data_IF_861786228398
#
_entry.id   IF_861786228398
#
_cell.length_a   1.000
_cell.length_b   1.000
_cell.length_c   1.000
_cell.angle_alpha   90.00
_cell.angle_beta   90.00
_cell.angle_gamma   90.00
#
_symmetry.space_group_name_H-M   'P 1'
#
loop_
_entity.id
_entity.type
_entity.pdbx_description
1 polymer ?
#
# COMPACT_ATOMS: atom_id res chain seq x y z
N UNK A 1 -8.33 2.47 3.20
CA UNK A 1 -7.98 2.80 2.37
C UNK A 1 -7.80 1.41 1.37
N UNK A 2 -8.38 0.07 1.42
CA UNK A 2 -7.86 -1.24 0.68
C UNK A 2 -8.70 -1.77 0.36
N UNK A 3 -8.90 -1.71 -0.90
CA UNK A 3 -9.91 -3.49 -1.72
C UNK A 3 -9.72 -4.96 -1.24
N UNK A 4 -10.48 -5.21 -0.29
CA UNK A 4 -10.59 -6.58 -0.39
C UNK A 4 -10.55 -7.90 -1.36
N UNK A 5 -9.86 -8.41 -2.37
CA UNK A 5 -10.10 -9.08 -3.17
C UNK A 5 -10.27 -10.85 -2.54
N UNK A 6 -10.35 -10.88 -0.97
CA UNK A 6 -10.51 -12.69 -0.98
C UNK A 6 -11.96 -12.89 -1.44
N UNK A 7 -11.92 -14.07 -1.83
CA UNK A 7 -13.37 -14.85 -2.40
C UNK A 7 -13.95 -14.48 -3.52
N UNK A 8 -13.32 -13.01 -4.24
CA UNK A 8 -13.48 -13.12 -5.62
C UNK A 8 -13.02 -13.87 -6.79
N UNK A 9 -13.91 -13.26 -7.91
CA UNK A 9 -12.75 -14.46 -8.50
C UNK A 9 -12.10 -13.69 -10.03
N UNK A 10 -11.39 -14.54 -10.65
CA UNK A 10 -10.80 -14.01 -11.58
C UNK A 10 -11.49 -13.83 -13.01
N UNK A 11 -11.29 -13.44 -14.11
CA UNK A 11 -11.76 -13.71 -15.12
C UNK A 11 -11.71 -14.62 -16.09
N UNK A 12 -11.02 -15.88 -15.45
CA UNK A 12 -11.37 -17.61 -16.05
C UNK A 12 -11.88 -18.34 -14.84
N UNK A 13 -12.52 -17.88 -13.60
CA UNK A 13 -13.48 -17.70 -12.81
C UNK A 13 -12.76 -18.48 -11.49
N UNK A 14 -11.47 -18.18 -11.55
CA UNK A 14 -10.57 -18.96 -10.44
C UNK A 14 -10.56 -17.75 -9.16
N UNK A 15 -10.79 -18.37 -8.33
CA UNK A 15 -10.78 -17.61 -6.78
C UNK A 15 -9.45 -16.99 -6.40
N UNK A 16 -9.28 -15.45 -6.40
CA UNK A 16 -8.32 -15.05 -6.21
C UNK A 16 -7.36 -15.39 -4.90
N UNK A 17 -6.31 -15.85 -5.14
CA UNK A 17 -5.44 -15.99 -3.94
C UNK A 17 -4.95 -14.85 -3.58
N UNK A 18 -5.27 -13.38 -3.47
CA UNK A 18 -4.45 -12.45 -3.38
C UNK A 18 -5.47 -11.54 -2.52
N UNK A 19 -4.57 -11.14 -1.35
CA UNK A 19 -4.65 -9.97 -0.73
C UNK A 19 -5.31 -8.44 -0.79
N UNK A 20 -5.21 -7.75 0.57
CA UNK A 20 -5.57 -6.45 0.52
C UNK A 20 -5.35 -5.42 -0.18
N UNK A 21 -5.16 -4.88 -1.18
CA UNK A 21 -4.83 -3.67 -2.30
C UNK A 21 -4.75 -2.21 -1.37
N UNK A 22 -3.54 -2.04 -1.37
CA UNK A 22 -3.75 -0.38 -0.28
C UNK A 22 -3.72 0.58 -1.06
N UNK A 23 -4.65 0.42 -1.84
CA UNK A 23 -5.07 2.14 -2.73
C UNK A 23 -4.83 3.25 -2.50
N UNK A 24 -4.47 3.33 -0.99
CA UNK A 24 -3.88 4.72 -0.46
C UNK A 24 -2.06 4.96 -1.05
N UNK A 25 -1.88 3.53 -0.74
CA UNK A 25 0.02 3.54 -0.77
C UNK A 25 0.13 3.73 -2.59
N UNK A 26 -0.99 3.61 -3.71
CA UNK A 26 -1.12 3.28 -4.89
C UNK A 26 -0.95 4.89 -5.28
N UNK A 27 -2.01 5.93 -4.46
CA UNK A 27 -2.19 6.68 -5.25
C UNK A 27 -1.15 8.00 -4.45
N UNK A 28 -0.73 7.57 -3.78
CA UNK A 28 0.58 8.10 -2.45
C UNK A 28 1.52 8.20 -3.60
N UNK A 29 1.93 7.01 -4.33
CA UNK A 29 3.78 6.87 -5.36
C UNK A 29 2.83 7.34 -6.39
N UNK A 30 1.98 7.39 -7.21
CA UNK A 30 1.39 8.37 -8.29
C UNK A 30 1.39 10.17 -8.06
N UNK A 31 1.04 10.51 -7.01
CA UNK A 31 1.14 11.65 -6.95
C UNK A 31 2.93 12.49 -6.38
N UNK A 32 3.60 11.25 -5.83
CA UNK A 32 5.15 11.63 -6.04
C UNK A 32 5.68 11.77 -7.02
N UNK A 33 5.23 10.45 -7.71
CA UNK A 33 6.08 10.74 -9.30
C UNK A 33 5.77 12.11 -9.77
N UNK A 34 3.91 12.77 -9.52
CA UNK A 34 4.12 13.68 -10.82
C UNK A 34 4.19 14.81 -9.52
N UNK A 35 4.29 14.99 -8.58
CA UNK A 35 4.85 16.09 -7.80
C UNK A 35 6.49 16.32 -7.98
N UNK A 36 7.30 14.75 -8.00
CA UNK A 36 8.52 15.15 -7.95
C UNK A 36 9.51 15.09 -6.43
N UNK A 37 10.43 14.86 -6.14
CA UNK A 37 11.19 14.63 -5.09
C UNK A 37 12.25 16.05 -5.22
N UNK A 38 12.27 17.10 -5.73
CA UNK A 38 12.79 18.49 -5.70
C UNK A 38 12.57 19.58 -5.60
N UNK A 39 13.32 20.21 -5.70
CA UNK A 39 12.77 21.88 -5.44
C UNK A 39 11.73 22.67 -6.24
N UNK A 40 10.69 21.22 -7.72
CA UNK A 40 10.15 21.29 -8.40
C UNK A 40 8.53 22.33 -7.86
N UNK A 41 8.22 22.65 -6.37
CA UNK A 41 7.37 23.59 -6.20
C UNK A 41 6.05 22.95 -6.22
N UNK A 42 6.01 21.36 -6.95
CA UNK A 42 4.56 20.93 -7.11
C UNK A 42 4.03 20.07 -6.23
N UNK A 43 3.32 20.86 -4.51
CA UNK A 43 3.32 20.11 -3.57
C UNK A 43 1.94 19.24 -3.71
N UNK A 44 0.96 19.47 -4.82
CA UNK A 44 -0.45 18.97 -4.73
C UNK A 44 -0.51 18.38 -6.32
N UNK A 45 -1.10 16.85 -6.02
CA UNK A 45 -1.31 16.37 -7.22
C UNK A 45 -3.24 16.26 -7.07
N UNK A 46 -3.97 16.17 -7.77
CA UNK A 46 -5.51 15.96 -7.90
C UNK A 46 -5.97 14.50 -8.94
N UNK A 47 -6.15 13.81 -8.06
CA UNK A 47 -6.81 12.30 -8.53
C UNK A 47 -8.61 12.92 -9.08
N UNK A 48 -8.82 12.52 -9.95
CA UNK A 48 -10.13 12.76 -10.76
C UNK A 48 -10.67 11.18 -11.11
N UNK A 49 -12.28 11.00 -11.13
CA UNK A 49 -12.88 9.63 -11.90
C UNK A 49 -12.68 8.50 -10.95
N UNK A 50 -11.99 8.92 -9.48
CA UNK A 50 -12.01 8.12 -8.67
C UNK A 50 -13.06 7.20 -7.86
N UNK A 51 -13.78 5.94 -7.94
CA UNK A 51 -14.90 5.86 -7.27
C UNK A 51 -13.87 5.33 -5.82
N UNK A 52 -14.45 5.69 -4.64
CA UNK A 52 -13.75 5.82 -3.47
C UNK A 52 -14.78 4.85 -3.33
N UNK A 53 -16.23 4.00 -3.41
CA UNK A 53 -17.38 3.73 -2.85
C UNK A 53 -16.86 2.10 -2.96
N UNK A 54 -16.06 1.67 -4.13
CA UNK A 54 -15.14 0.01 -4.20
C UNK A 54 -13.85 0.17 -2.86
N UNK A 55 -13.51 1.60 -2.65
CA UNK A 55 -12.10 1.51 -1.71
C UNK A 55 -12.70 1.46 -0.30
N UNK A 56 -12.57 0.59 0.30
CA UNK A 56 -12.89 0.34 2.44
C UNK A 56 -12.13 0.77 2.71
N UNK A 57 -12.46 1.09 4.01
CA UNK A 57 -11.81 1.79 5.28
C UNK A 57 -11.22 0.65 5.72
N UNK A 58 -9.72 0.70 6.31
CA UNK A 58 -8.96 -0.13 6.86
C UNK A 58 -7.87 0.64 7.87
N UNK A 59 -7.82 -0.02 8.85
CA UNK A 59 -6.50 0.10 9.73
C UNK A 59 -5.42 -0.58 9.56
N UNK A 60 -5.35 -1.36 8.59
CA UNK A 60 -4.22 -2.55 8.87
C UNK A 60 -3.23 -2.29 7.31
N UNK A 61 -3.16 -0.78 7.22
CA UNK A 61 -1.90 0.05 6.43
C UNK A 61 -0.74 -0.33 7.00
N UNK A 62 -0.53 -0.89 8.27
CA UNK A 62 0.43 -0.91 9.16
C UNK A 62 0.00 -2.19 9.70
N UNK A 63 1.28 -2.97 9.54
CA UNK A 63 1.02 -4.30 10.55
C UNK A 63 1.33 -4.16 11.59
N UNK A 64 0.41 -4.92 12.41
CA UNK A 64 0.62 -5.36 13.67
C UNK A 64 2.10 -5.99 14.19
N UNK A 65 2.14 -5.16 15.45
CA UNK A 65 4.43 -5.06 16.08
C UNK A 65 4.11 -6.83 16.22
N UNK A 66 3.18 -7.75 16.65
CA UNK A 66 3.49 -9.53 17.87
C UNK A 66 3.40 -10.16 15.43
N UNK A 67 2.58 -9.55 14.64
CA UNK A 67 2.54 -10.33 13.44
C UNK A 67 3.90 -9.85 12.49
N UNK A 68 4.48 -8.95 12.68
CA UNK A 68 5.68 -7.95 11.78
C UNK A 68 6.99 -8.79 11.96
N UNK A 69 6.60 -9.74 11.18
CA UNK A 69 8.33 -10.47 11.33
C UNK A 69 9.44 -10.12 11.42
N UNK A 70 9.70 -9.54 10.17
CA UNK A 70 10.63 -8.30 9.74
C UNK A 70 11.06 -7.52 10.30
N UNK A 71 10.25 -6.73 11.06
CA UNK A 71 10.54 -5.57 12.19
C UNK A 71 11.39 -6.48 13.13
N UNK A 72 10.51 -7.60 13.37
CA UNK A 72 10.99 -8.22 14.58
C UNK A 72 13.15 -8.99 14.50
N UNK A 73 13.02 -9.20 13.01
CA UNK A 73 14.23 -9.86 13.02
C UNK A 73 14.99 -8.76 12.80
N UNK A 74 14.98 -7.42 12.76
CA UNK A 74 15.53 -6.18 12.54
C UNK A 74 15.87 -5.43 13.67
N UNK A 75 15.42 -5.55 14.73
CA UNK A 75 15.44 -5.32 15.91
C UNK A 75 16.75 -5.99 16.76
N UNK A 76 16.97 -7.50 16.62
CA UNK A 76 17.94 -8.42 16.86
C UNK A 76 19.07 -8.36 16.13
N UNK A 77 19.04 -7.77 14.68
CA UNK A 77 19.97 -7.43 13.95
C UNK A 77 20.90 -6.33 14.14
N UNK A 78 22.57 -6.66 14.44
CA UNK A 78 23.44 -5.94 14.01
C UNK A 78 24.32 -5.85 12.88
N UNK A 79 25.21 -4.63 12.59
CA UNK A 79 25.68 -4.43 11.77
C UNK A 79 27.11 -4.94 12.04
N UNK A 80 27.67 -5.99 11.77
CA UNK A 80 29.06 -5.88 11.91
C UNK A 80 30.21 -5.90 10.60
N UNK A 81 30.03 -4.69 10.91
CA UNK A 81 30.81 -3.79 9.73
C UNK A 81 32.78 -4.21 10.06
N UNK A 82 33.42 -4.59 8.83
CA UNK A 82 34.85 -4.25 8.84
C UNK A 82 35.82 -3.00 9.35
#
# INVERSE_FOLDING_TARGET
>A
GSRDWRGEHDRDGREMGVTVESVVDELAAAANLVAGEGAGGTPVAVVRDLSLDEVGTSDNLFRDVEGDFIRQSLREWSYAGD
#
